data_IF_999136215338
#
_entry.id   IF_999136215338
#
_cell.length_a   1.000
_cell.length_b   1.000
_cell.length_c   1.000
_cell.angle_alpha   90.00
_cell.angle_beta   90.00
_cell.angle_gamma   90.00
#
_symmetry.space_group_name_H-M   'P 1'
#
loop_
_entity.id
_entity.type
_entity.pdbx_description
1 polymer ?
#
# COMPACT_ATOMS: atom_id res chain seq x y z
N UNK A 1 15.92 -19.96 -12.17
CA UNK A 1 14.60 -19.70 -11.48
C UNK A 1 13.58 -18.78 -12.26
N UNK A 2 12.88 -19.30 -12.79
CA UNK A 2 11.70 -17.90 -13.63
C UNK A 2 11.04 -17.42 -12.38
N UNK A 3 11.24 -16.31 -11.15
CA UNK A 3 10.28 -16.16 -10.79
C UNK A 3 9.25 -14.93 -11.59
N UNK A 4 8.30 -15.70 -11.18
CA UNK A 4 7.11 -15.00 -11.53
C UNK A 4 6.29 -13.93 -10.93
N UNK A 5 6.06 -12.55 -11.29
CA UNK A 5 5.95 -11.43 -10.74
C UNK A 5 4.26 -11.82 -10.93
N UNK A 6 4.55 -11.21 -9.64
CA UNK A 6 2.24 -11.55 -9.25
C UNK A 6 2.55 -10.04 -9.43
N UNK A 7 1.95 -9.55 -10.74
CA UNK A 7 1.45 -8.53 -11.02
C UNK A 7 0.20 -8.50 -10.95
N UNK A 8 -0.19 -7.10 -10.21
CA UNK A 8 -1.97 -7.48 -10.68
C UNK A 8 -3.18 -8.07 -11.55
N UNK A 9 -2.66 -9.32 -11.53
CA UNK A 9 -3.34 -10.02 -12.18
C UNK A 9 -4.83 -10.63 -12.04
N UNK A 10 -6.08 -10.57 -12.56
CA UNK A 10 -7.00 -10.37 -12.94
C UNK A 10 -7.25 -11.97 -13.05
N UNK A 11 -7.95 -12.13 -11.69
CA UNK A 11 -8.56 -13.40 -11.49
C UNK A 11 -10.02 -12.92 -10.41
N UNK A 12 -11.04 -12.64 -11.33
CA UNK A 12 -11.90 -12.44 -10.66
C UNK A 12 -12.89 -14.08 -11.27
N UNK A 13 -13.31 -14.40 -10.32
CA UNK A 13 -14.56 -15.58 -10.48
C UNK A 13 -15.56 -14.77 -10.26
N UNK A 14 -16.56 -14.92 -11.17
CA UNK A 14 -17.74 -14.74 -12.04
C UNK A 14 -18.84 -15.47 -10.74
N UNK A 15 -19.49 -14.42 -10.14
CA UNK A 15 -20.66 -15.08 -8.82
C UNK A 15 -22.00 -14.01 -9.72
N UNK A 16 -22.68 -14.51 -10.63
CA UNK A 16 -24.34 -14.44 -10.69
C UNK A 16 -25.22 -13.35 -10.07
N UNK A 17 -25.38 -12.44 -11.30
CA UNK A 17 -26.63 -11.57 -10.49
C UNK A 17 -27.58 -12.40 -10.00
N UNK A 18 -29.10 -11.60 -8.94
CA UNK A 18 -30.23 -11.89 -9.12
C UNK A 18 -31.00 -10.80 -9.42
N UNK A 19 -31.59 -10.27 -10.78
CA UNK A 19 -32.88 -9.49 -10.73
C UNK A 19 -33.93 -10.10 -10.17
N UNK A 20 -34.49 -8.82 -9.19
CA UNK A 20 -35.99 -8.18 -9.46
C UNK A 20 -36.01 -6.96 -8.40
N UNK A 21 -36.78 -5.97 -9.40
CA UNK A 21 -37.61 -5.00 -8.57
C UNK A 21 -39.11 -5.57 -8.52
N UNK A 22 -39.89 -5.23 -8.01
CA UNK A 22 -40.71 -4.23 -8.02
C UNK A 22 -41.15 -2.53 -7.15
N UNK A 23 -41.71 -1.75 -7.60
CA UNK A 23 -41.97 -0.99 -7.12
C UNK A 23 -43.47 -1.11 -6.31
N UNK A 24 -43.40 0.21 -5.61
CA UNK A 24 -44.67 0.60 -4.91
C UNK A 24 -44.48 2.40 -4.28
N UNK A 25 -45.36 2.94 -5.28
CA UNK A 25 -45.53 4.65 -4.90
C UNK A 25 -46.41 4.59 -3.17
N UNK A 26 -46.18 6.06 -3.07
CA UNK A 26 -46.85 6.84 -2.06
C UNK A 26 -46.86 6.88 -1.11
N UNK A 27 -46.25 8.31 -0.67
CA UNK A 27 -47.20 9.70 0.29
C UNK A 27 -47.70 8.80 1.43
N UNK A 28 -47.15 10.04 2.61
CA UNK A 28 -47.63 11.44 3.05
C UNK A 28 -46.58 11.72 3.99
N UNK A 29 -47.08 13.41 3.93
CA UNK A 29 -46.47 14.25 5.07
C UNK A 29 -47.49 14.20 6.07
N UNK A 30 -46.21 14.57 7.53
CA UNK A 30 -47.20 15.43 8.26
C UNK A 30 -46.46 15.43 9.33
N UNK A 31 -46.33 17.19 9.54
CA UNK A 31 -45.41 18.21 10.51
C UNK A 31 -46.29 17.75 11.88
N UNK A 32 -45.45 18.65 12.98
CA UNK A 32 -45.96 18.70 14.23
C UNK A 32 -44.60 18.16 14.77
N UNK A 33 -44.23 18.80 16.02
CA UNK A 33 -44.31 20.17 16.63
C UNK A 33 -43.21 19.93 17.78
N UNK A 34 -42.54 21.72 17.57
CA UNK A 34 -41.80 22.19 19.17
C UNK A 34 -42.06 22.08 20.77
N UNK A 35 -41.10 21.44 21.64
CA UNK A 35 -41.17 22.51 22.83
C UNK A 35 -40.52 21.66 23.36
N UNK A 36 -39.04 22.25 24.13
CA UNK A 36 -38.71 22.91 25.24
C UNK A 36 -38.00 21.90 26.32
N UNK A 37 -36.91 22.12 26.91
CA UNK A 37 -36.24 21.94 27.88
C UNK A 37 -36.36 21.32 29.57
N UNK A 38 -36.03 20.49 29.59
CA UNK A 38 -34.97 20.53 31.29
C UNK A 38 -34.22 20.38 31.94
N UNK A 39 -33.25 20.73 32.16
CA UNK A 39 -31.97 20.27 32.84
C UNK A 39 -32.13 19.62 34.21
N UNK A 40 -31.80 18.50 34.55
CA UNK A 40 -31.31 18.28 35.86
C UNK A 40 -29.53 17.82 35.79
N UNK A 41 -29.15 17.50 36.85
CA UNK A 41 -28.16 17.34 37.33
C UNK A 41 -27.80 17.03 38.79
N UNK A 42 -27.13 16.25 39.59
CA UNK A 42 -26.25 15.42 39.75
C UNK A 42 -26.64 14.88 41.36
N UNK A 43 -25.95 13.68 41.13
CA UNK A 43 -25.90 13.15 42.14
C UNK A 43 -24.72 11.97 42.41
N UNK A 44 -23.97 11.64 43.18
CA UNK A 44 -22.72 11.33 43.96
C UNK A 44 -23.32 10.08 44.72
N UNK A 45 -22.75 8.95 44.68
CA UNK A 45 -22.24 8.12 45.84
C UNK A 45 -21.17 6.87 45.52
N UNK A 46 -20.51 6.31 45.88
CA UNK A 46 -19.30 5.96 46.68
C UNK A 46 -19.38 4.73 47.42
N UNK A 47 -18.55 3.67 47.31
CA UNK A 47 -18.30 2.73 47.79
C UNK A 47 -18.85 1.19 47.97
N UNK A 48 -18.38 0.33 48.04
CA UNK A 48 -17.17 -0.31 48.75
C UNK A 48 -17.27 -1.92 47.96
N UNK A 49 -15.44 -2.73 47.75
CA UNK A 49 -14.76 -3.17 48.20
C UNK A 49 -14.88 -4.33 48.80
N UNK A 50 -14.55 -6.01 48.48
CA UNK A 50 -14.66 -7.00 48.99
C UNK A 50 -14.12 -8.23 47.57
N UNK A 51 -13.12 -8.67 47.12
CA UNK A 51 -12.22 -9.33 48.97
C UNK A 51 -12.31 -10.82 48.08
N UNK A 52 -11.15 -11.38 48.37
CA UNK A 52 -10.85 -13.38 48.49
C UNK A 52 -11.41 -14.12 47.25
N UNK A 53 -10.47 -14.57 46.52
CA UNK A 53 -8.84 -15.24 46.96
C UNK A 53 -9.07 -17.16 46.71
N UNK A 54 -8.13 -17.42 45.54
CA UNK A 54 -7.18 -18.39 45.56
C UNK A 54 -8.13 -20.09 45.19
N UNK A 55 -7.73 -20.55 44.28
CA UNK A 55 -6.28 -21.61 44.41
C UNK A 55 -6.04 -21.89 42.92
N UNK A 56 -4.94 -22.58 43.07
CA UNK A 56 -4.41 -23.65 42.09
C UNK A 56 -4.59 -24.32 42.08
N UNK A 57 -4.18 -25.04 40.80
CA UNK A 57 -4.14 -26.66 41.09
C UNK A 57 -2.74 -26.92 39.73
N UNK A 58 -1.45 -27.48 39.98
CA UNK A 58 -0.64 -27.84 39.25
C UNK A 58 -1.31 -29.12 38.59
N UNK A 59 -1.07 -29.93 37.78
CA UNK A 59 -0.55 -31.04 37.62
C UNK A 59 0.59 -31.41 36.31
N UNK A 60 1.36 -32.17 36.63
CA UNK A 60 2.43 -31.85 35.61
C UNK A 60 2.40 -33.45 34.82
N UNK A 61 3.31 -33.78 34.47
CA UNK A 61 4.21 -35.19 33.58
C UNK A 61 3.63 -35.92 32.58
N UNK A 62 4.23 -36.01 30.98
CA UNK A 62 5.12 -37.16 31.03
C UNK A 62 5.08 -38.03 30.12
N UNK A 63 5.77 -38.25 28.87
CA UNK A 63 7.21 -38.84 29.31
C UNK A 63 6.81 -39.22 27.15
N UNK A 64 7.95 -38.60 26.42
CA UNK A 64 9.05 -39.60 25.66
C UNK A 64 8.10 -40.69 25.26
N UNK A 65 9.07 -40.60 23.74
CA UNK A 65 9.65 -41.80 23.49
C UNK A 65 10.34 -41.70 22.08
N UNK A 66 11.52 -42.34 21.52
CA UNK A 66 12.09 -42.14 20.93
C UNK A 66 12.76 -43.42 20.03
N UNK A 67 12.92 -43.54 18.53
CA UNK A 67 13.43 -44.61 18.16
C UNK A 67 13.66 -43.78 16.52
N UNK A 68 14.74 -43.57 16.05
CA UNK A 68 15.85 -44.35 15.81
C UNK A 68 16.05 -44.83 14.95
N UNK A 69 17.09 -44.33 14.10
CA UNK A 69 17.89 -45.29 12.77
C UNK A 69 17.26 -45.74 11.56
N UNK A 70 18.27 -45.52 10.51
CA UNK A 70 19.41 -45.04 9.84
C UNK A 70 19.46 -45.41 8.70
N UNK A 71 20.27 -44.36 7.79
CA UNK A 71 21.41 -44.59 7.03
C UNK A 71 21.23 -45.67 5.46
N UNK A 72 21.22 -45.56 4.11
CA UNK A 72 22.69 -45.70 3.57
C UNK A 72 22.23 -45.24 1.86
N UNK A 73 23.13 -44.17 1.66
CA UNK A 73 24.28 -44.56 0.80
C UNK A 73 24.16 -45.32 -0.64
N UNK A 74 24.83 -44.51 -1.52
CA UNK A 74 24.48 -45.02 -2.82
C UNK A 74 25.01 -43.97 -3.87
N UNK A 75 26.07 -43.54 -4.36
CA UNK A 75 26.30 -42.94 -5.59
C UNK A 75 27.28 -44.08 -6.28
N UNK A 76 26.69 -44.23 -7.79
CA UNK A 76 28.36 -43.63 -8.61
C UNK A 76 27.99 -42.91 -9.39
N UNK A 77 28.99 -42.89 -10.01
CA UNK A 77 29.36 -41.77 -11.16
C UNK A 77 29.49 -42.93 -12.36
N UNK A 78 29.36 -41.97 -13.59
CA UNK A 78 30.47 -41.95 -14.57
C UNK A 78 29.69 -41.78 -16.26
N UNK A 79 30.02 -41.25 -16.76
CA UNK A 79 30.82 -40.77 -17.57
C UNK A 79 30.31 -40.78 -19.46
N UNK A 80 30.48 -39.73 -19.92
CA UNK A 80 31.28 -40.25 -21.74
C UNK A 80 30.35 -40.61 -22.84
N UNK A 81 29.83 -39.40 -23.70
CA UNK A 81 30.98 -39.17 -24.37
C UNK A 81 30.16 -39.43 -26.34
N UNK A 82 30.14 -37.97 -27.09
CA UNK A 82 30.19 -38.09 -28.78
C UNK A 82 29.01 -38.54 -29.38
N UNK A 83 28.72 -37.84 -30.34
CA UNK A 83 29.30 -37.42 -31.04
C UNK A 83 28.08 -36.53 -32.45
N UNK A 84 28.01 -35.83 -33.01
CA UNK A 84 27.73 -34.78 -34.57
C UNK A 84 27.15 -35.47 -35.16
N UNK A 85 25.79 -34.73 -36.22
CA UNK A 85 25.93 -35.04 -37.06
C UNK A 85 25.08 -33.14 -37.38
N UNK A 86 25.27 -32.57 -38.20
CA UNK A 86 24.74 -31.23 -39.16
C UNK A 86 23.15 -31.19 -39.72
N UNK A 87 23.64 -29.60 -39.49
CA UNK A 87 22.37 -28.73 -40.63
C UNK A 87 21.34 -29.13 -41.27
N UNK A 88 20.42 -28.57 -40.86
CA UNK A 88 19.71 -27.27 -41.84
C UNK A 88 19.63 -26.08 -41.78
N UNK A 89 19.53 -25.35 -42.11
CA UNK A 89 19.40 -23.69 -42.17
C UNK A 89 17.69 -23.25 -42.29
N UNK A 90 17.35 -22.49 -41.58
CA UNK A 90 16.13 -21.49 -42.23
C UNK A 90 16.57 -20.09 -41.04
N UNK A 91 16.59 -19.80 -41.72
CA UNK A 91 16.52 -17.62 -40.85
C UNK A 91 15.02 -17.13 -40.61
N UNK A 92 15.59 -17.28 -39.27
CA UNK A 92 14.15 -16.97 -38.63
C UNK A 92 15.27 -15.36 -37.50
N UNK A 93 14.70 -14.24 -38.00
CA UNK A 93 14.85 -13.26 -37.47
C UNK A 93 14.99 -13.26 -35.88
N UNK A 94 16.53 -12.28 -35.82
CA UNK A 94 17.08 -11.95 -34.60
C UNK A 94 15.88 -11.06 -34.18
N UNK A 95 14.92 -11.09 -33.39
CA UNK A 95 14.32 -10.08 -32.10
C UNK A 95 15.53 -10.13 -31.41
N UNK A 96 16.37 -8.74 -31.14
CA UNK A 96 17.21 -8.00 -30.10
C UNK A 96 16.02 -8.34 -28.85
N UNK A 97 15.87 -8.99 -28.39
CA UNK A 97 15.61 -9.37 -26.97
C UNK A 97 16.48 -8.14 -26.17
N UNK A 98 16.81 -7.03 -25.97
CA UNK A 98 17.71 -6.81 -25.05
C UNK A 98 17.20 -6.38 -23.81
N UNK A 99 17.28 -7.74 -22.77
CA UNK A 99 17.26 -7.64 -21.45
C UNK A 99 17.98 -6.31 -21.31
N UNK A 100 17.37 -5.54 -20.65
CA UNK A 100 17.90 -4.70 -19.84
C UNK A 100 18.63 -5.19 -18.77
N UNK A 101 19.86 -5.21 -17.99
CA UNK A 101 20.79 -5.72 -16.89
C UNK A 101 19.77 -4.50 -15.76
N UNK A 102 19.41 -4.75 -15.27
CA UNK A 102 18.34 -4.36 -14.21
C UNK A 102 20.08 -3.96 -12.92
N UNK A 103 20.29 -2.83 -12.98
CA UNK A 103 21.67 -2.66 -12.22
C UNK A 103 21.03 -2.60 -10.79
N UNK A 104 21.90 -2.94 -9.71
CA UNK A 104 20.62 -3.35 -8.16
C UNK A 104 20.94 -1.72 -7.35
N UNK A 105 20.35 -1.33 -6.37
CA UNK A 105 21.01 -0.07 -5.88
C UNK A 105 21.85 -0.62 -5.14
N UNK A 106 22.60 -0.39 -4.06
CA UNK A 106 23.86 -0.31 -3.33
C UNK A 106 22.74 0.23 -1.88
N UNK A 107 22.80 -0.55 -1.00
CA UNK A 107 22.51 -0.21 0.79
C UNK A 107 23.14 0.55 0.75
N UNK A 108 22.35 1.93 1.64
CA UNK A 108 23.56 3.10 1.39
C UNK A 108 23.32 3.45 3.48
N UNK A 109 21.87 3.07 3.89
CA UNK A 109 22.00 3.07 5.48
C UNK A 109 22.43 1.79 6.52
N UNK A 110 22.68 1.69 7.49
CA UNK A 110 22.47 0.47 8.76
C UNK A 110 22.26 0.78 9.97
N UNK A 111 22.41 -0.01 11.43
CA UNK A 111 22.26 0.70 12.46
C UNK A 111 22.83 1.88 12.71
N UNK A 112 24.32 1.62 11.98
CA UNK A 112 25.20 2.77 12.76
C UNK A 112 25.75 4.08 11.78
N UNK A 113 25.27 3.73 10.58
CA UNK A 113 26.14 4.20 9.48
C UNK A 113 24.36 4.88 8.76
N UNK A 114 24.64 6.29 8.24
CA UNK A 114 23.42 6.24 7.22
C UNK A 114 24.04 7.33 5.69
N UNK A 115 25.01 6.67 4.80
CA UNK A 115 24.97 7.27 3.41
C UNK A 115 24.25 7.43 2.55
N UNK A 116 22.76 7.71 2.70
CA UNK A 116 22.23 7.80 1.63
C UNK A 116 22.46 8.96 1.07
N UNK A 117 21.89 9.10 -0.08
CA UNK A 117 21.73 10.69 -1.41
C UNK A 117 20.28 11.10 -0.78
N UNK A 118 20.62 11.94 0.34
CA UNK A 118 18.91 12.69 0.55
C UNK A 118 19.01 13.84 -0.54
N UNK A 119 17.85 14.42 -0.33
CA UNK A 119 17.33 15.75 -1.17
C UNK A 119 16.23 16.02 -0.22
N UNK A 120 15.66 17.42 -0.37
CA UNK A 120 14.73 18.12 0.04
C UNK A 120 13.30 18.24 -0.99
N UNK A 121 11.92 18.06 -0.94
CA UNK A 121 10.76 18.76 -1.65
C UNK A 121 10.14 19.43 -0.78
N UNK A 122 10.05 21.01 -1.66
CA UNK A 122 9.06 21.95 -0.99
C UNK A 122 7.67 21.52 -1.23
N UNK A 123 6.74 21.24 -1.10
CA UNK A 123 5.30 21.91 -1.55
C UNK A 123 4.86 23.15 -1.38
N UNK A 124 5.16 23.61 -2.48
CA UNK A 124 4.42 25.16 -3.04
C UNK A 124 2.75 25.30 -2.29
N UNK A 125 2.41 24.38 -2.61
CA UNK A 125 1.02 24.48 -2.00
C UNK A 125 0.62 25.33 -0.47
N UNK A 126 1.35 24.35 0.56
CA UNK A 126 1.21 24.61 2.02
C UNK A 126 2.22 24.93 2.48
N UNK A 127 3.63 24.96 1.55
CA UNK A 127 4.79 25.42 2.50
C UNK A 127 5.76 24.08 3.19
N UNK A 128 5.07 22.92 3.44
CA UNK A 128 6.05 21.68 3.91
C UNK A 128 6.82 21.22 2.87
N UNK A 129 7.96 20.56 4.16
CA UNK A 129 9.01 20.10 3.65
C UNK A 129 9.17 18.54 3.35
N UNK A 130 9.14 18.06 2.91
CA UNK A 130 9.44 16.60 2.58
C UNK A 130 11.08 15.76 2.78
N UNK A 131 11.59 15.13 3.58
CA UNK A 131 12.43 14.68 2.93
C UNK A 131 12.88 13.17 1.74
N UNK A 132 13.75 13.40 1.08
CA UNK A 132 13.83 12.61 -0.22
C UNK A 132 15.05 11.81 -0.59
N UNK A 133 14.87 10.42 -0.94
CA UNK A 133 16.03 9.80 -1.61
C UNK A 133 16.35 9.17 -2.61
N UNK A 134 17.22 8.77 -2.63
CA UNK A 134 17.60 8.78 -4.31
C UNK A 134 17.75 7.00 -4.13
N UNK A 135 17.27 6.40 -4.94
CA UNK A 135 17.18 5.01 -4.73
C UNK A 135 17.23 4.38 -6.08
N UNK A 136 18.29 3.70 -6.98
CA UNK A 136 18.45 3.53 -7.99
C UNK A 136 18.71 4.79 -8.89
N UNK A 137 18.23 4.89 -9.95
CA UNK A 137 18.26 6.13 -10.82
C UNK A 137 16.61 7.29 -10.55
N UNK A 138 16.25 6.50 -9.49
CA UNK A 138 14.81 7.42 -9.57
C UNK A 138 15.49 8.56 -7.65
N UNK A 139 14.13 9.50 -7.64
CA UNK A 139 14.20 10.01 -6.16
C UNK A 139 12.62 10.12 -5.85
N UNK A 140 12.43 9.19 -4.70
CA UNK A 140 11.23 9.17 -3.86
C UNK A 140 11.21 10.03 -2.99
N UNK A 141 10.04 10.36 -2.15
CA UNK A 141 9.57 10.64 -0.99
C UNK A 141 9.98 9.76 0.18
N UNK A 142 10.86 9.55 1.15
CA UNK A 142 11.23 9.23 2.38
C UNK A 142 10.39 9.25 3.34
N UNK A 143 8.78 10.24 3.20
CA UNK A 143 8.09 10.89 3.89
C UNK A 143 6.61 10.60 3.16
N UNK A 144 5.65 10.37 4.21
CA UNK A 144 4.51 10.23 3.42
C UNK A 144 3.75 11.85 3.35
N UNK A 145 3.41 11.95 2.41
CA UNK A 145 2.47 13.58 2.15
C UNK A 145 1.20 13.24 2.71
N UNK A 146 1.46 14.64 3.26
CA UNK A 146 0.77 15.12 4.56
C UNK A 146 0.15 17.06 3.75
N UNK A 147 0.04 16.64 2.40
CA UNK A 147 -0.88 17.63 2.21
C UNK A 147 -2.32 17.58 2.28
N UNK A 148 -3.18 18.73 3.09
CA UNK A 148 -4.53 18.66 3.02
C UNK A 148 -5.28 18.84 1.82
N UNK A 149 -6.13 18.24 1.04
CA UNK A 149 -6.57 18.44 -0.22
C UNK A 149 -7.71 19.38 0.14
N UNK A 150 -8.13 19.81 1.34
CA UNK A 150 -9.51 20.14 2.01
C UNK A 150 -10.96 18.73 1.54
N UNK A 151 -12.11 19.68 1.84
CA UNK A 151 -12.68 18.23 1.69
C UNK A 151 -13.19 18.87 -0.04
N UNK A 152 -13.36 17.42 -0.70
CA UNK A 152 -14.16 17.33 -2.06
C UNK A 152 -15.59 17.96 -1.75
N UNK A 153 -16.11 18.71 -3.13
CA UNK A 153 -17.26 19.76 -3.34
C UNK A 153 -18.31 18.59 -3.31
N UNK A 154 -18.39 17.28 -3.13
CA UNK A 154 -19.16 16.47 -3.13
C UNK A 154 -19.74 16.03 -1.64
N UNK A 155 -21.27 16.28 -1.30
CA UNK A 155 -22.20 15.62 -0.33
C UNK A 155 -21.54 14.03 0.36
N UNK A 156 -20.66 13.66 -1.03
CA UNK A 156 -20.30 12.11 -0.66
C UNK A 156 -18.99 11.84 -0.79
N UNK A 157 -18.86 11.87 0.52
CA UNK A 157 -17.68 12.00 1.87
C UNK A 157 -16.82 10.63 1.14
N UNK A 158 -17.19 9.74 0.36
CA UNK A 158 -16.23 8.28 0.09
C UNK A 158 -15.07 8.70 -1.25
N UNK A 159 -15.11 10.34 -1.63
CA UNK A 159 -14.55 10.08 -2.89
C UNK A 159 -13.25 11.17 -2.83
N UNK A 160 -13.45 11.88 -1.88
CA UNK A 160 -12.28 13.15 -2.24
C UNK A 160 -11.81 13.33 -0.82
N UNK A 161 -11.33 12.50 -0.07
CA UNK A 161 -11.08 12.77 1.17
C UNK A 161 -9.56 12.20 1.61
N UNK A 162 -9.05 13.13 2.42
CA UNK A 162 -8.26 12.60 3.85
C UNK A 162 -8.27 12.94 5.06
N UNK A 163 -7.56 11.86 5.59
CA UNK A 163 -7.64 11.87 7.21
C UNK A 163 -6.09 11.81 7.74
N UNK A 164 -5.68 12.22 9.11
CA UNK A 164 -5.33 11.93 10.13
C UNK A 164 -4.88 10.56 10.44
N UNK A 165 -4.36 9.16 10.83
CA UNK A 165 -4.89 8.13 11.81
C UNK A 165 -5.31 8.43 12.91
N UNK A 166 -6.56 7.42 13.09
CA UNK A 166 -6.99 7.86 14.37
C UNK A 166 -8.07 9.05 14.33
N UNK A 167 -8.16 10.03 13.33
CA UNK A 167 -8.71 11.22 13.43
C UNK A 167 -7.58 12.30 13.83
N UNK A 168 -6.45 12.26 14.98
CA UNK A 168 -5.56 12.80 15.44
C UNK A 168 -4.62 13.78 14.84
N UNK A 169 -4.67 15.20 14.68
CA UNK A 169 -3.66 15.83 13.72
C UNK A 169 -2.01 15.80 14.57
N UNK A 170 -1.71 15.18 15.24
CA UNK A 170 -0.27 14.71 15.66
C UNK A 170 0.46 13.70 14.91
N UNK A 171 -0.82 12.89 14.55
CA UNK A 171 -0.49 11.27 13.66
C UNK A 171 -0.39 11.52 12.62
N UNK A 172 -1.06 12.90 11.56
CA UNK A 172 -0.57 13.67 10.73
C UNK A 172 1.03 13.93 10.61
N UNK A 173 1.42 14.59 11.34
CA UNK A 173 2.98 15.25 11.57
C UNK A 173 3.77 14.10 11.34
N UNK A 174 3.46 13.13 12.68
CA UNK A 174 4.31 11.56 12.73
C UNK A 174 4.20 10.77 11.47
N UNK A 175 2.90 10.65 11.05
CA UNK A 175 2.88 9.40 9.69
C UNK A 175 2.00 10.00 8.29
N UNK A 176 1.91 10.98 7.95
CA UNK A 176 1.14 12.15 6.75
C UNK A 176 -0.28 11.24 7.21
N UNK A 177 -0.73 11.96 6.02
CA UNK A 177 -2.50 11.95 5.76
C UNK A 177 -2.50 10.50 5.19
N UNK A 178 -3.79 9.96 5.11
CA UNK A 178 -4.40 9.04 4.54
C UNK A 178 -5.23 9.19 3.50
N UNK A 179 -5.07 8.87 2.26
CA UNK A 179 -6.25 9.88 1.25
C UNK A 179 -6.95 8.62 0.28
N UNK A 180 -8.06 8.78 0.43
CA UNK A 180 -8.93 8.18 -0.71
C UNK A 180 -8.20 7.84 -1.95
N UNK A 181 -8.53 6.78 -2.83
CA UNK A 181 -7.52 7.25 -4.25
C UNK A 181 -7.85 7.97 -5.56
N UNK A 182 -9.11 8.60 -4.67
CA UNK A 182 -9.73 9.74 -5.82
C UNK A 182 -8.69 10.98 -5.62
N UNK A 183 -8.66 11.42 -4.11
CA UNK A 183 -8.17 12.11 -3.66
C UNK A 183 -6.45 12.12 -4.30
N UNK A 184 -5.61 10.73 -4.42
CA UNK A 184 -4.37 10.61 -4.20
C UNK A 184 -4.24 10.89 -6.43
N UNK A 185 -5.41 10.57 -6.56
CA UNK A 185 -4.86 11.15 -8.12
C UNK A 185 -5.17 12.22 -8.20
N UNK A 186 -6.09 13.20 -7.67
CA UNK A 186 -6.60 14.37 -7.66
C UNK A 186 -7.45 14.63 -8.79
N UNK A 187 -8.62 13.69 -8.23
CA UNK A 187 -9.86 13.54 -9.59
C UNK A 187 -10.79 14.85 -9.73
N UNK A 188 -10.43 16.06 -8.77
CA UNK A 188 -11.30 17.34 -9.23
C UNK A 188 -10.25 18.00 -9.69
N UNK A 189 -9.31 18.07 -10.07
CA UNK A 189 -8.16 18.44 -11.11
C UNK A 189 -8.53 18.05 -12.20
N UNK A 190 -8.70 16.65 -12.24
CA UNK A 190 -8.77 15.85 -13.45
C UNK A 190 -10.47 16.23 -14.19
N UNK A 191 -11.37 16.11 -13.32
CA UNK A 191 -12.69 16.59 -13.77
C UNK A 191 -12.98 17.83 -14.54
N UNK A 192 -12.39 18.57 -13.88
CA UNK A 192 -12.15 19.97 -14.80
C UNK A 192 -11.32 20.46 -15.45
N UNK A 193 -10.43 19.65 -15.82
CA UNK A 193 -9.68 19.85 -17.22
C UNK A 193 -10.62 20.30 -18.11
N UNK A 194 -10.01 20.78 -18.92
CA UNK A 194 -10.72 21.68 -20.11
C UNK A 194 -10.56 21.35 -21.22
N UNK A 195 -9.41 20.33 -21.47
CA UNK A 195 -9.35 19.84 -23.04
C UNK A 195 -9.26 18.16 -22.82
N UNK A 196 -9.83 17.39 -21.53
CA UNK A 196 -9.67 16.02 -21.25
C UNK A 196 -10.40 16.12 -20.23
N UNK A 197 -11.44 16.31 -19.52
CA UNK A 197 -12.13 16.32 -18.07
C UNK A 197 -12.22 14.34 -18.19
N UNK A 198 -12.08 13.72 -17.00
CA UNK A 198 -12.19 12.96 -16.73
C UNK A 198 -13.09 12.27 -14.98
N UNK A 199 -14.10 11.60 -14.77
CA UNK A 199 -14.83 11.31 -13.82
C UNK A 199 -14.51 9.86 -13.69
N UNK A 200 -13.33 10.18 -12.38
CA UNK A 200 -12.30 9.51 -11.61
C UNK A 200 -13.22 9.56 -10.04
N UNK A 201 -12.85 8.27 -9.50
CA UNK A 201 -13.19 7.72 -8.42
C UNK A 201 -13.60 6.34 -7.97
N UNK A 202 -14.33 6.00 -6.49
CA UNK A 202 -14.91 4.86 -6.43
C UNK A 202 -16.24 4.94 -7.73
N UNK A 203 -16.56 3.88 -8.12
CA UNK A 203 -17.31 2.93 -9.27
C UNK A 203 -17.18 3.60 -9.90
N UNK A 204 -16.25 4.82 -10.60
CA UNK A 204 -16.29 5.20 -12.22
C UNK A 204 -14.71 4.33 -12.53
N UNK A 205 -14.84 4.86 -13.92
CA UNK A 205 -13.44 3.85 -14.58
C UNK A 205 -12.69 5.36 -15.05
N UNK A 206 -11.87 5.56 -14.67
CA UNK A 206 -11.13 7.10 -15.19
C UNK A 206 -10.40 6.61 -16.24
N UNK A 207 -10.52 5.72 -16.79
CA UNK A 207 -8.95 5.41 -18.38
C UNK A 207 -7.90 6.03 -17.86
N UNK A 208 -7.70 6.40 -16.54
CA UNK A 208 -6.59 6.62 -16.69
C UNK A 208 -5.24 5.67 -16.96
N UNK A 209 -4.50 5.59 -17.14
CA UNK A 209 -3.09 4.78 -17.43
C UNK A 209 -3.26 3.29 -16.99
N UNK A 210 -3.14 2.59 -18.08
CA UNK A 210 -3.37 1.14 -18.10
C UNK A 210 -1.24 1.03 -17.17
N UNK A 211 -1.41 -0.42 -16.45
CA UNK A 211 0.11 -0.52 -16.01
C UNK A 211 1.50 -0.55 -17.40
N UNK A 212 0.98 -0.35 -18.57
CA UNK A 212 1.98 0.05 -19.46
C UNK A 212 2.33 1.09 -20.01
N UNK A 213 1.08 2.40 -19.35
CA UNK A 213 1.15 3.50 -19.89
C UNK A 213 2.43 4.10 -19.45
N UNK A 214 3.34 4.68 -20.37
CA UNK A 214 4.11 5.91 -20.10
C UNK A 214 3.69 7.46 -19.62
N UNK A 215 2.78 7.42 -19.58
CA UNK A 215 1.50 8.92 -18.69
C UNK A 215 1.80 8.52 -17.11
N UNK A 216 2.83 9.91 -17.03
CA UNK A 216 2.63 10.23 -15.49
C UNK A 216 1.52 10.62 -15.33
N UNK A 217 1.05 10.38 -13.80
CA UNK A 217 -0.57 10.86 -13.25
C UNK A 217 0.51 11.34 -12.43
N UNK A 218 0.44 13.08 -12.25
CA UNK A 218 0.91 13.71 -11.16
C UNK A 218 0.12 13.54 -9.75
N UNK A 219 -1.50 13.64 -9.84
CA UNK A 219 -2.09 13.21 -8.69
C UNK A 219 -2.20 14.35 -8.03
N UNK A 220 -2.10 14.09 -6.27
CA UNK A 220 -2.12 15.29 -5.54
C UNK A 220 -0.61 15.42 -5.32
N UNK A 221 0.33 14.80 -5.95
CA UNK A 221 1.74 15.02 -5.55
C UNK A 221 2.66 16.61 -6.16
N UNK A 222 3.31 17.42 -5.50
CA UNK A 222 3.66 18.70 -5.66
C UNK A 222 4.44 18.68 -7.00
N UNK A 223 4.55 19.70 -7.64
CA UNK A 223 4.66 19.95 -9.20
C UNK A 223 6.46 19.12 -9.46
N UNK A 224 6.69 18.77 -10.40
CA UNK A 224 7.60 18.24 -10.87
C UNK A 224 8.06 16.81 -9.98
N UNK A 225 6.40 16.03 -9.48
CA UNK A 225 6.38 14.82 -8.53
C UNK A 225 5.25 14.29 -9.34
N UNK A 226 5.16 12.96 -9.07
CA UNK A 226 3.77 11.93 -9.91
C UNK A 226 3.72 10.80 -8.96
N UNK A 227 2.52 10.43 -8.75
CA UNK A 227 1.85 9.13 -7.77
C UNK A 227 2.56 8.62 -8.66
N UNK A 228 3.40 7.05 -8.21
CA UNK A 228 4.19 6.31 -8.79
C UNK A 228 3.15 5.15 -9.55
N UNK A 229 2.98 4.54 -10.54
CA UNK A 229 2.49 3.52 -11.39
C UNK A 229 3.18 2.19 -10.76
N UNK A 230 2.38 0.92 -11.20
CA UNK A 230 2.90 0.07 -10.62
C UNK A 230 3.77 -0.94 -10.91
N UNK A 231 4.13 -0.10 -11.96
CA UNK A 231 5.67 -0.46 -12.94
C UNK A 231 6.77 0.01 -12.28
N UNK A 232 6.48 1.30 -11.73
CA UNK A 232 7.69 2.04 -10.90
C UNK A 232 7.93 1.54 -9.34
N UNK A 233 6.38 0.72 -8.54
CA UNK A 233 6.70 0.17 -7.57
C UNK A 233 7.84 -1.25 -7.69
N UNK A 234 7.50 -1.70 -9.35
CA UNK A 234 7.92 -2.98 -10.02
C UNK A 234 9.54 -2.65 -9.51
N UNK A 235 9.79 -2.13 -10.21
CA UNK A 235 11.25 -1.48 -10.49
C UNK A 235 12.14 -0.84 -9.25
N UNK A 236 11.15 -0.17 -8.43
CA UNK A 236 12.35 0.01 -6.84
C UNK A 236 12.27 -1.50 -6.25
N UNK A 237 10.85 -2.32 -6.04
CA UNK A 237 11.17 -3.66 -5.70
C UNK A 237 12.40 -4.40 -6.34
N UNK A 238 12.96 -3.87 -7.56
CA UNK A 238 13.99 -4.88 -8.66
C UNK A 238 15.13 -4.46 -7.99
N UNK A 239 15.33 -2.84 -8.21
CA UNK A 239 16.64 -2.17 -7.80
C UNK A 239 17.08 -2.50 -5.82
N UNK A 240 15.89 -2.68 -5.39
CA UNK A 240 16.36 -3.44 -3.79
C UNK A 240 16.64 -4.66 -3.64
N UNK A 241 16.55 -5.38 -4.35
CA UNK A 241 16.71 -7.05 -4.73
C UNK A 241 15.80 -7.68 -4.47
N UNK A 242 14.65 -7.12 -5.12
CA UNK A 242 13.68 -8.23 -5.66
C UNK A 242 12.20 -8.36 -4.28
N UNK A 243 11.48 -8.40 -4.66
CA UNK A 243 9.80 -8.24 -3.78
C UNK A 243 10.13 -8.94 -2.69
N UNK A 244 10.81 -10.03 -2.61
CA UNK A 244 10.24 -11.26 -1.15
C UNK A 244 11.58 -10.49 -0.39
N UNK A 245 12.35 -9.43 -0.57
CA UNK A 245 12.91 -8.57 0.49
C UNK A 245 12.73 -6.88 0.61
N UNK A 246 12.04 -6.76 -0.09
CA UNK A 246 11.89 -4.86 -0.18
C UNK A 246 10.65 -4.50 0.79
N UNK A 247 9.91 -4.99 1.29
CA UNK A 247 9.77 -5.46 2.65
C UNK A 247 10.40 -4.80 4.38
N UNK A 248 11.53 -5.76 4.00
CA UNK A 248 12.67 -5.44 5.32
C UNK A 248 13.61 -4.41 5.01
N UNK A 249 14.05 -3.90 3.68
CA UNK A 249 14.89 -3.06 3.75
C UNK A 249 14.32 -2.15 3.22
N UNK A 250 12.82 -1.86 2.98
CA UNK A 250 12.23 -0.21 2.97
C UNK A 250 10.95 -0.09 4.17
N UNK A 251 11.41 -1.27 4.80
CA UNK A 251 10.51 -0.61 6.23
C UNK A 251 11.74 0.26 6.93
N UNK A 252 11.01 1.34 7.33
CA UNK A 252 12.02 2.09 8.80
C UNK A 252 12.61 1.12 9.82
N UNK A 253 13.77 1.72 10.46
CA UNK A 253 14.04 0.77 11.44
C UNK A 253 13.43 1.01 12.60
N UNK A 254 12.36 1.88 13.09
CA UNK A 254 11.72 2.02 14.54
C UNK A 254 10.19 2.02 13.92
N UNK A 255 9.40 1.85 15.10
CA UNK A 255 7.76 2.37 15.30
C UNK A 255 7.20 1.02 14.32
N UNK A 256 7.31 -0.40 14.42
CA UNK A 256 6.90 -1.40 13.82
C UNK A 256 6.19 -2.05 15.03
N UNK A 257 5.12 -2.77 14.68
CA UNK A 257 5.10 -3.72 16.18
C UNK A 257 5.58 -4.81 16.31
N UNK A 258 6.28 -5.54 15.57
CA UNK A 258 6.53 -6.61 15.65
C UNK A 258 8.20 -7.08 14.92
N UNK A 259 8.39 -6.23 14.19
CA UNK A 259 9.51 -6.77 12.92
C UNK A 259 9.22 -4.98 12.17
N UNK A 260 11.02 -4.31 12.93
CA UNK A 260 11.18 -3.30 11.91
C UNK A 260 11.99 -3.57 10.82
N UNK A 261 12.19 -3.01 10.18
CA UNK A 261 13.11 -2.83 8.93
C UNK A 261 14.19 -2.11 8.71
N UNK A 262 15.35 -3.16 8.01
CA UNK A 262 16.75 -2.61 7.74
C UNK A 262 16.70 -1.04 7.48
N UNK A 263 15.67 -0.45 6.71
CA UNK A 263 15.67 0.77 6.36
C UNK A 263 16.89 1.21 5.30
N UNK A 264 17.52 0.09 4.64
CA UNK A 264 18.74 -0.30 4.00
C UNK A 264 18.99 1.23 2.94
N UNK A 265 17.99 1.59 2.42
CA UNK A 265 17.89 2.89 1.05
C UNK A 265 17.41 3.93 1.45
N UNK A 266 17.26 4.29 2.56
CA UNK A 266 17.00 5.58 3.22
C UNK A 266 15.25 5.88 2.98
N UNK A 267 14.48 4.51 2.11
CA UNK A 267 12.96 4.66 2.17
C UNK A 267 12.39 5.09 3.50
N UNK A 268 12.34 4.62 4.62
CA UNK A 268 12.20 5.07 5.87
C UNK A 268 10.09 4.88 5.97
N UNK A 269 9.92 2.98 5.67
CA UNK A 269 8.56 3.08 5.33
C UNK A 269 8.22 3.03 6.48
N UNK A 270 6.82 3.89 7.02
CA UNK A 270 6.19 4.44 8.52
C UNK A 270 4.91 3.06 8.61
N UNK A 271 4.63 2.30 9.80
CA UNK A 271 3.23 1.81 9.67
C UNK A 271 2.31 2.85 9.98
N UNK A 272 1.72 3.56 8.52
CA UNK A 272 0.85 4.51 9.14
C UNK A 272 -0.86 3.65 9.10
N UNK A 273 -0.74 2.32 8.35
CA UNK A 273 -1.94 1.89 8.25
C UNK A 273 -2.65 2.37 7.33
N UNK A 274 -4.02 2.26 7.50
CA UNK A 274 -5.30 2.39 6.49
C UNK A 274 -6.67 2.92 7.47
N UNK A 275 -6.86 3.41 6.96
CA UNK A 275 -9.02 3.94 7.56
C UNK A 275 -9.84 3.18 6.62
N UNK A 276 -10.88 2.29 7.04
CA UNK A 276 -11.87 2.11 6.20
C UNK A 276 -12.69 2.74 5.79
N UNK A 277 -13.85 2.10 5.16
CA UNK A 277 -15.28 2.95 4.98
C UNK A 277 -15.94 3.46 5.99
N UNK A 278 -16.33 2.49 7.29
CA UNK A 278 -16.74 2.77 8.61
C UNK A 278 -15.83 4.04 9.57
N UNK A 279 -14.66 4.02 9.09
CA UNK A 279 -13.78 5.21 9.83
C UNK A 279 -13.21 4.54 10.88
N UNK A 280 -12.82 3.00 10.95
CA UNK A 280 -12.27 2.38 11.30
C UNK A 280 -10.83 2.53 11.16
N UNK A 281 -9.46 2.49 12.03
CA UNK A 281 -8.34 2.08 11.00
C UNK A 281 -7.45 0.86 11.64
N UNK A 282 -6.55 0.57 10.65
CA UNK A 282 -5.62 -0.51 11.22
C UNK A 282 -4.20 0.35 10.88
N UNK A 283 -3.61 -0.26 11.80
CA UNK A 283 -2.08 0.63 12.22
C UNK A 283 -0.82 -0.65 11.69
N UNK A 284 -1.40 -2.18 11.60
CA UNK A 284 -0.30 -2.94 11.57
C UNK A 284 0.70 -2.75 10.40
N UNK A 285 0.67 -2.15 9.15
CA UNK A 285 1.28 -2.29 7.66
C UNK A 285 1.18 -0.59 7.41
N UNK A 286 1.93 -0.30 6.27
CA UNK A 286 1.86 0.23 5.48
C UNK A 286 1.46 0.53 4.28
N UNK A 287 0.65 1.38 4.00
CA UNK A 287 0.12 1.28 2.61
C UNK A 287 -0.04 2.11 1.64
N UNK A 288 0.10 2.22 0.46
CA UNK A 288 0.55 3.16 -0.70
C UNK A 288 -0.33 3.48 -1.58
N UNK A 289 -1.14 3.90 -1.82
CA UNK A 289 -1.56 4.13 -3.48
C UNK A 289 -0.56 4.16 -4.78
N UNK A 290 -0.60 3.36 -5.89
CA UNK A 290 -0.29 3.32 -6.90
C UNK A 290 -1.26 4.15 -7.94
N UNK A 291 -0.74 4.99 -9.16
CA UNK A 291 -1.85 5.65 -9.71
C UNK A 291 -2.63 4.61 -10.84
N UNK A 292 -2.38 3.42 -11.02
CA UNK A 292 -3.01 2.03 -11.98
C UNK A 292 -4.30 1.78 -11.39
N UNK A 293 -5.04 2.07 -12.23
CA UNK A 293 -6.69 2.06 -12.31
C UNK A 293 -6.87 0.09 -12.69
N UNK A 294 -7.05 -0.51 -11.80
CA UNK A 294 -7.56 -1.79 -12.10
C UNK A 294 -8.98 -1.99 -12.69
N UNK A 295 -10.03 -1.12 -11.60
CA UNK A 295 -11.16 -1.28 -12.32
C UNK A 295 -12.12 0.27 -12.26
N UNK A 296 -13.72 0.24 -11.84
CA UNK A 296 -13.79 0.93 -11.06
C UNK A 296 -14.02 0.87 -10.06
N UNK A 297 -13.84 -0.08 -9.44
CA UNK A 297 -13.72 -0.32 -7.80
C UNK A 297 -12.60 -0.33 -7.08
N UNK A 298 -11.48 -0.93 -7.66
CA UNK A 298 -10.01 -1.16 -7.40
C UNK A 298 -9.06 -0.36 -8.31
N UNK A 299 -7.62 -0.25 -7.23
CA UNK A 299 -6.62 0.69 -7.95
C UNK A 299 -5.76 -0.03 -6.98
N UNK A 300 -4.03 -0.07 -7.60
CA UNK A 300 -3.12 -0.65 -7.35
C UNK A 300 -2.27 0.29 -6.05
N UNK A 301 -2.35 -0.94 -5.59
CA UNK A 301 -1.19 -0.60 -3.49
C UNK A 301 0.05 -0.97 -3.68
N UNK A 302 0.63 -0.88 -3.00
CA UNK A 302 1.51 -1.15 -2.45
C UNK A 302 1.70 -1.37 -1.31
N UNK A 303 1.98 -2.52 -0.70
CA UNK A 303 2.13 -2.54 0.97
C UNK A 303 3.14 -3.51 1.67
N UNK A 304 3.62 -3.01 3.10
CA UNK A 304 4.29 -3.72 3.75
C UNK A 304 3.79 -4.12 5.15
N UNK A 305 3.97 -5.65 5.49
CA UNK A 305 3.39 -5.28 6.70
C UNK A 305 4.16 -5.81 7.73
N UNK A 306 3.72 -5.39 9.01
CA UNK A 306 4.08 -5.73 10.08
C UNK A 306 5.17 -6.86 10.21
N UNK A 307 4.96 -7.65 10.13
CA UNK A 307 5.89 -9.54 10.60
C UNK A 307 6.53 -10.14 8.96
N UNK A 308 6.35 -9.58 7.95
CA UNK A 308 6.99 -9.58 6.99
C UNK A 308 7.73 -9.39 6.08
N UNK A 309 9.05 -9.59 5.31
CA UNK A 309 10.06 -8.98 5.02
C UNK A 309 10.00 -8.67 3.09
N UNK A 310 8.66 -9.22 2.77
CA UNK A 310 8.26 -9.24 1.47
C UNK A 310 7.81 -7.90 1.63
N UNK A 311 7.55 -7.02 0.16
CA UNK A 311 6.72 -6.13 -0.36
C UNK A 311 5.50 -6.83 -1.05
N UNK A 312 4.84 -6.26 -1.69
CA UNK A 312 3.53 -6.70 -2.25
C UNK A 312 2.41 -5.51 -2.62
N UNK A 313 2.15 -5.52 -4.01
CA UNK A 313 1.28 -5.19 -5.25
C UNK A 313 -0.05 -5.72 -4.93
N UNK A 314 -0.96 -5.03 -4.77
CA UNK A 314 -2.72 -5.77 -5.03
C UNK A 314 -3.57 -4.89 -5.26
N UNK A 315 -4.38 -4.93 -5.93
CA UNK A 315 -5.60 -4.53 -5.58
C UNK A 315 -6.28 -4.25 -4.87
N UNK A 316 -7.19 -3.11 -4.51
CA UNK A 316 -7.73 -2.60 -3.37
C UNK A 316 -8.68 -1.50 -3.85
N UNK A 317 -10.09 -1.49 -2.36
CA UNK A 317 -11.03 -0.47 -2.84
C UNK A 317 -11.10 0.85 -2.51
N UNK A 318 -11.29 2.00 -3.83
CA UNK A 318 -10.98 3.21 -4.15
C UNK A 318 -10.92 4.07 -2.85
N UNK A 319 -12.03 3.48 -2.33
CA UNK A 319 -12.39 4.17 -1.07
C UNK A 319 -11.52 4.09 0.32
N UNK A 320 -10.84 3.26 0.49
CA UNK A 320 -9.79 3.28 1.22
C UNK A 320 -8.82 4.40 1.40
N UNK A 321 -8.80 4.80 2.71
CA UNK A 321 -7.83 5.77 2.96
C UNK A 321 -5.87 5.14 3.45
N UNK A 322 -5.25 5.08 2.19
CA UNK A 322 -3.58 4.73 2.25
C UNK A 322 -3.10 5.95 2.36
N UNK A 323 -1.75 6.09 2.85
CA UNK A 323 -0.52 7.21 2.24
C UNK A 323 -0.30 7.30 0.80
N UNK A 324 0.42 8.44 0.45
CA UNK A 324 1.04 8.83 -0.73
C UNK A 324 2.26 8.64 -0.58
N UNK A 325 3.52 8.36 -1.38
CA UNK A 325 4.45 8.62 -1.83
C UNK A 325 4.87 8.96 -3.51
N UNK A 326 5.14 10.52 -3.44
CA UNK A 326 5.67 10.71 -4.72
C UNK A 326 7.04 10.31 -5.50
N UNK A 327 7.06 9.51 -6.69
CA UNK A 327 8.66 9.90 -7.82
C UNK A 327 8.66 10.94 -8.12
N UNK A 328 9.94 11.63 -8.63
CA UNK A 328 10.50 12.33 -9.07
C UNK A 328 10.20 12.28 -10.68
N UNK A 329 9.80 13.33 -11.43
CA UNK A 329 9.87 13.32 -12.84
C UNK A 329 11.20 13.02 -14.02
#
# INVERSE_FOLDING_TARGET
MAFAFVGCDDSSSASAEPNDEPGMESSSSVEFGSSSSEKVKPQSSSSEKSGMSSSSVNNASSSSEKLGSSSSVGTPESSSSEKLSEASSSSAGKAKSSSSVVTLAMPCKTETEDNCEYGELTDDRDGQTYKTVKIGDQWWMAENLNFDPGQGGSDDAKYDWSWCYKDNADNCVKYGRLYTWAAAIDSVKLATDVENPLDCGYGKVCGLASADSATLIQGICPNGWHLPSETEWEKLFEVVGGQSTAGNVLKSQTGWESKNGTDAFGFSAVSAGHRNVFGAYNGNAAYFWGSTEANRYYACRMYLEYNYDNAALTRYDKFLGHSVRCVKD
#
